data_IF_926334806260
#
_entry.id   IF_926334806260
#
_cell.length_a   1.000
_cell.length_b   1.000
_cell.length_c   1.000
_cell.angle_alpha   90.00
_cell.angle_beta   90.00
_cell.angle_gamma   90.00
#
_symmetry.space_group_name_H-M   'P 1'
#
loop_
_entity.id
_entity.type
_entity.pdbx_description
1 polymer ?
#
# COMPACT_ATOMS: atom_id res chain seq x y z
N UNK A 1 14.30 -0.37 -15.88
CA UNK A 1 13.54 -0.42 -15.95
C UNK A 1 12.61 -0.94 -15.45
N UNK A 2 11.45 -0.50 -14.62
CA UNK A 2 10.83 -0.88 -14.43
C UNK A 2 9.68 -1.52 -14.64
N UNK A 3 9.34 -2.87 -14.10
CA UNK A 3 8.36 -4.28 -14.48
C UNK A 3 7.00 -4.05 -13.82
N UNK A 4 5.84 -3.57 -14.82
CA UNK A 4 4.39 -3.61 -14.38
C UNK A 4 3.75 -5.03 -14.59
N UNK A 5 3.28 -5.46 -13.75
CA UNK A 5 1.98 -6.34 -13.92
C UNK A 5 0.46 -5.42 -13.90
N UNK A 6 -0.11 -6.33 -14.71
CA UNK A 6 -1.60 -5.75 -15.22
C UNK A 6 -2.33 -6.91 -15.18
N UNK A 7 -3.01 -7.24 -14.54
CA UNK A 7 -4.03 -7.92 -14.21
C UNK A 7 -5.71 -7.24 -14.41
N UNK A 8 -6.24 -7.64 -15.79
CA UNK A 8 -7.27 -7.27 -15.45
C UNK A 8 -8.35 -7.89 -16.95
N UNK A 9 -9.36 -8.40 -16.59
CA UNK A 9 -10.06 -9.47 -17.71
C UNK A 9 -10.90 -8.79 -18.47
N UNK A 10 -10.56 -7.32 -18.69
CA UNK A 10 -11.46 -6.57 -19.53
C UNK A 10 -10.28 -5.86 -20.37
N UNK A 11 -9.94 -6.79 -21.29
CA UNK A 11 -8.75 -6.74 -23.14
C UNK A 11 -8.35 -5.33 -22.95
N UNK A 12 -9.59 -4.83 -23.56
CA UNK A 12 -9.42 -3.53 -23.58
C UNK A 12 -8.60 -2.12 -22.50
N UNK A 13 -9.36 -2.61 -21.58
CA UNK A 13 -8.50 -1.37 -20.37
C UNK A 13 -7.31 -2.36 -19.87
N UNK A 14 -6.77 -3.34 -20.55
CA UNK A 14 -5.53 -3.91 -19.85
C UNK A 14 -4.55 -3.70 -21.06
N UNK A 15 -5.04 -3.04 -22.06
CA UNK A 15 -4.41 -3.28 -23.44
C UNK A 15 -3.97 -1.73 -23.22
N UNK A 16 -5.22 -0.53 -23.19
CA UNK A 16 -4.53 0.69 -23.11
C UNK A 16 -3.98 0.80 -21.79
N UNK A 17 -3.70 0.04 -20.44
CA UNK A 17 -2.82 0.60 -19.48
C UNK A 17 -1.30 -0.10 -20.29
N UNK A 18 -1.67 -0.53 -20.65
CA UNK A 18 -0.37 -1.32 -21.48
C UNK A 18 0.48 -0.65 -22.55
N UNK A 19 -0.38 0.44 -23.05
CA UNK A 19 0.32 1.11 -24.08
C UNK A 19 1.03 2.76 -23.00
N UNK A 20 -0.32 3.12 -22.13
CA UNK A 20 0.25 4.14 -21.76
C UNK A 20 1.36 3.54 -20.90
N UNK A 21 2.02 2.55 -20.01
CA UNK A 21 2.91 2.34 -19.20
C UNK A 21 4.33 2.40 -20.60
N UNK A 22 3.61 1.57 -21.39
CA UNK A 22 5.30 1.44 -22.49
C UNK A 22 5.63 2.83 -22.62
N UNK A 23 4.36 3.67 -23.05
CA UNK A 23 5.01 5.16 -23.03
C UNK A 23 5.90 5.71 -22.21
N UNK A 24 5.63 5.32 -20.83
CA UNK A 24 6.76 5.84 -19.48
C UNK A 24 7.52 4.66 -19.59
N UNK A 25 8.41 4.47 -20.43
CA UNK A 25 9.09 3.29 -20.41
C UNK A 25 9.39 2.31 -19.37
N UNK A 26 8.50 1.77 -19.17
CA UNK A 26 7.75 0.14 -18.05
C UNK A 26 8.03 -0.68 -19.39
N UNK A 27 8.51 -1.61 -18.57
CA UNK A 27 8.22 -3.17 -19.09
C UNK A 27 6.99 -3.68 -18.81
N UNK A 28 5.84 -3.75 -19.36
CA UNK A 28 4.87 -4.49 -18.72
C UNK A 28 4.28 -6.25 -18.85
N UNK A 29 4.09 -6.42 -17.97
CA UNK A 29 3.85 -7.96 -17.91
C UNK A 29 1.80 -8.22 -17.94
N UNK A 30 1.29 -8.68 -18.94
CA UNK A 30 -0.24 -8.66 -18.88
C UNK A 30 -0.56 -9.68 -18.98
N UNK A 31 -2.03 -9.65 -18.09
CA UNK A 31 -2.56 -11.08 -17.97
C UNK A 31 -4.00 -11.03 -17.73
N UNK A 32 -4.91 -11.59 -18.71
CA UNK A 32 -6.45 -11.28 -18.66
C UNK A 32 -7.09 -12.44 -17.56
N UNK A 33 -6.44 -13.47 -16.44
CA UNK A 33 -6.98 -14.32 -15.69
C UNK A 33 -5.50 -14.41 -14.44
N UNK A 34 -6.35 -13.52 -13.09
CA UNK A 34 -5.86 -14.10 -12.48
C UNK A 34 -5.07 -15.28 -12.05
N UNK A 35 -5.60 -16.68 -12.52
CA UNK A 35 -5.05 -17.82 -12.42
C UNK A 35 -3.79 -18.06 -13.29
N UNK A 36 -3.64 -17.42 -14.52
CA UNK A 36 -2.20 -17.39 -15.08
C UNK A 36 -1.27 -16.81 -14.50
N UNK A 37 -1.70 -15.87 -13.86
CA UNK A 37 -0.99 -14.83 -12.76
C UNK A 37 -0.08 -16.29 -11.95
N UNK A 38 -0.90 -16.53 -11.16
CA UNK A 38 -0.47 -17.16 -9.92
C UNK A 38 0.62 -18.62 -10.40
N UNK A 39 -0.06 -19.09 -11.89
CA UNK A 39 1.19 -20.36 -12.22
C UNK A 39 2.68 -19.68 -12.70
N UNK A 40 2.91 -18.45 -12.73
CA UNK A 40 3.97 -17.39 -13.72
C UNK A 40 4.43 -16.57 -12.82
N UNK A 41 3.87 -16.30 -12.11
CA UNK A 41 4.20 -15.22 -10.69
C UNK A 41 5.86 -15.50 -10.57
N UNK A 42 6.58 -16.28 -10.00
CA UNK A 42 7.61 -17.07 -9.51
C UNK A 42 8.58 -16.41 -10.84
N UNK A 43 8.16 -16.36 -11.32
CA UNK A 43 9.50 -16.15 -13.08
C UNK A 43 9.33 -14.93 -13.46
N UNK A 44 8.93 -14.10 -12.49
CA UNK A 44 8.61 -12.41 -13.45
C UNK A 44 9.16 -11.75 -12.00
N UNK A 45 9.95 -10.85 -12.60
CA UNK A 45 10.59 -9.89 -11.91
C UNK A 45 9.60 -8.46 -12.11
N UNK A 46 8.84 -8.49 -10.72
CA UNK A 46 8.01 -7.51 -10.37
C UNK A 46 7.91 -6.48 -10.02
N UNK A 47 7.88 -4.95 -10.18
CA UNK A 47 7.92 -3.94 -9.26
C UNK A 47 7.00 -3.04 -8.51
N UNK A 48 5.72 -3.32 -9.39
CA UNK A 48 4.40 -3.14 -9.11
C UNK A 48 3.32 -4.16 -9.66
N UNK A 49 2.41 -4.16 -9.08
CA UNK A 49 1.14 -4.60 -9.51
C UNK A 49 -0.11 -3.98 -10.00
N UNK A 50 -0.64 -3.62 -10.65
CA UNK A 50 -2.15 -3.25 -11.25
C UNK A 50 -3.06 -4.31 -11.26
N UNK A 51 -4.20 -4.27 -10.18
CA UNK A 51 -5.13 -5.54 -10.13
C UNK A 51 -6.58 -5.20 -10.51
N UNK A 52 -7.04 -5.51 -11.54
CA UNK A 52 -8.62 -5.40 -10.76
C UNK A 52 -9.39 -6.30 -9.70
N UNK A 53 -10.33 -5.72 -9.10
CA UNK A 53 -10.96 -6.25 -8.41
C UNK A 53 -11.84 -7.07 -8.61
N UNK A 54 -12.79 -6.80 -9.87
CA UNK A 54 -13.70 -7.46 -10.19
C UNK A 54 -13.65 -8.74 -11.52
N UNK A 55 -12.47 -9.51 -11.14
CA UNK A 55 -12.29 -10.35 -12.03
C UNK A 55 -12.93 -12.09 -11.69
N UNK A 56 -13.89 -13.05 -13.02
CA UNK A 56 -14.16 -13.83 -12.57
C UNK A 56 -13.16 -15.08 -12.22
N UNK A 57 -13.71 -15.87 -11.15
CA UNK A 57 -12.64 -17.01 -10.78
C UNK A 57 -12.24 -16.59 -9.68
N UNK A 58 -10.90 -15.86 -9.48
CA UNK A 58 -10.13 -15.61 -8.17
C UNK A 58 -10.37 -14.09 -8.21
N UNK A 59 -11.00 -13.10 -7.59
CA UNK A 59 -11.10 -12.17 -7.85
C UNK A 59 -9.76 -11.14 -7.20
N UNK A 60 -9.28 -9.96 -7.66
CA UNK A 60 -8.20 -9.20 -7.17
C UNK A 60 -7.81 -9.15 -6.06
N UNK A 61 -8.82 -8.94 -5.23
CA UNK A 61 -8.48 -9.32 -3.37
C UNK A 61 -7.98 -10.74 -3.21
N UNK A 62 -8.59 -11.50 -3.68
CA UNK A 62 -8.11 -12.75 -3.44
C UNK A 62 -6.66 -13.14 -4.05
N UNK A 63 -6.23 -12.79 -5.51
CA UNK A 63 -4.96 -12.56 -5.89
C UNK A 63 -4.16 -12.01 -5.28
N UNK A 64 -4.35 -10.29 -4.17
CA UNK A 64 -4.12 -9.93 -3.70
C UNK A 64 -2.58 -10.50 -2.44
N UNK A 65 -3.72 -11.10 -1.73
CA UNK A 65 -3.68 -11.93 -0.36
C UNK A 65 -2.52 -13.51 -1.05
N UNK A 66 -2.95 -13.72 -1.90
CA UNK A 66 -2.19 -14.96 -2.79
C UNK A 66 -0.70 -14.72 -2.75
N UNK A 67 -0.37 -13.29 -3.78
CA UNK A 67 0.48 -12.52 -3.55
C UNK A 67 1.43 -12.28 -2.66
N UNK A 68 0.22 -11.72 -1.71
CA UNK A 68 1.30 -11.16 0.25
C UNK A 68 2.11 -12.26 0.63
N UNK A 69 1.60 -13.56 0.55
CA UNK A 69 2.57 -14.74 1.20
C UNK A 69 3.57 -14.15 0.81
N UNK A 70 4.03 -13.91 -0.52
CA UNK A 70 5.75 -14.10 -0.58
C UNK A 70 6.35 -12.98 -1.45
N UNK A 71 5.69 -12.09 -1.90
CA UNK A 71 6.02 -11.00 -2.46
C UNK A 71 5.42 -9.66 -1.54
N UNK A 72 6.14 -8.35 -1.36
CA UNK A 72 5.82 -7.36 -0.91
C UNK A 72 6.14 -6.16 -2.04
N UNK A 73 5.85 -6.13 -3.42
CA UNK A 73 5.98 -5.43 -4.04
C UNK A 73 4.64 -4.50 -4.68
N UNK A 74 5.06 -3.59 -4.14
CA UNK A 74 3.39 -2.70 -4.21
C UNK A 74 2.37 -2.78 -5.14
N UNK A 75 1.27 -2.80 -4.61
CA UNK A 75 -0.06 -3.22 -5.80
C UNK A 75 -0.84 -2.19 -5.54
N UNK A 76 -1.91 -1.73 -6.89
CA UNK A 76 -2.44 -0.61 -6.72
C UNK A 76 -3.70 -1.87 -7.26
N UNK A 77 -5.16 -1.38 -6.59
CA UNK A 77 -6.21 -1.77 -7.51
C UNK A 77 -6.93 -1.09 -8.32
N UNK A 78 -7.36 -1.25 -9.33
CA UNK A 78 -8.37 -0.92 -10.18
C UNK A 78 -9.85 -1.25 -9.64
N UNK A 79 -10.86 -0.25 -9.40
CA UNK A 79 -12.14 -1.11 -9.12
C UNK A 79 -13.48 0.07 -10.03
N UNK A 80 -14.45 -0.72 -10.21
CA UNK A 80 -15.41 0.27 -10.76
C UNK A 80 -16.45 0.52 -9.48
N UNK A 81 -16.34 0.64 -8.63
CA UNK A 81 -17.15 1.01 -7.89
C UNK A 81 -16.51 1.36 -5.64
N UNK A 82 -16.80 2.85 -5.62
CA UNK A 82 -16.38 3.32 -4.59
C UNK A 82 -17.24 2.23 -3.49
N UNK A 83 -18.34 1.90 -3.55
CA UNK A 83 -19.28 1.35 -2.27
C UNK A 83 -18.10 -0.17 -2.41
N UNK A 84 -17.48 -0.65 -3.65
CA UNK A 84 -16.73 -1.93 -3.24
C UNK A 84 -15.70 -1.95 -2.06
N UNK A 85 -15.39 -0.56 -2.42
CA UNK A 85 -13.99 -0.03 -1.40
C UNK A 85 -14.32 0.19 0.01
N UNK A 86 -15.77 0.02 0.56
CA UNK A 86 -16.14 0.41 1.73
C UNK A 86 -16.46 -1.38 1.89
N UNK A 87 -16.79 -1.77 1.27
CA UNK A 87 -16.92 -3.47 1.11
C UNK A 87 -15.57 -4.08 1.05
N UNK A 88 -14.42 -3.12 0.44
CA UNK A 88 -13.34 -3.40 0.32
C UNK A 88 -12.70 -3.37 2.38
N UNK A 89 -13.03 -3.82 3.18
CA UNK A 89 -11.79 -4.61 3.94
C UNK A 89 -10.96 -5.43 3.54
N UNK A 90 -10.86 -4.59 1.95
CA UNK A 90 -9.77 -5.08 1.13
C UNK A 90 -8.54 -4.45 1.20
N UNK A 91 -8.18 -3.32 1.75
CA UNK A 91 -6.93 -2.71 2.15
C UNK A 91 -6.59 -3.80 3.28
N UNK A 92 -7.42 -4.15 4.05
CA UNK A 92 -6.98 -5.37 4.95
C UNK A 92 -6.04 -6.52 4.12
N UNK A 93 -6.09 -6.53 3.41
CA UNK A 93 -5.30 -7.83 2.41
C UNK A 93 -4.13 -7.05 1.97
N UNK A 94 -3.66 -5.97 2.27
CA UNK A 94 -2.55 -5.55 2.00
C UNK A 94 -2.19 -4.59 0.24
N UNK A 95 -2.92 -4.22 -0.54
CA UNK A 95 -2.87 -3.08 -1.16
C UNK A 95 -2.11 -1.50 -0.71
N UNK A 96 -1.38 -1.32 -1.77
CA UNK A 96 -0.97 0.15 -1.20
C UNK A 96 -1.35 1.50 -1.55
N UNK A 97 -2.23 0.37 -2.59
CA UNK A 97 -3.16 2.07 -3.26
C UNK A 97 -4.83 1.63 -4.09
N UNK A 98 -5.22 2.37 -4.69
CA UNK A 98 -6.33 2.34 -5.57
C UNK A 98 -6.61 3.31 -6.14
N UNK A 99 -7.52 3.21 -7.70
CA UNK A 99 -8.15 3.96 -8.39
C UNK A 99 -9.41 3.47 -8.71
N UNK A 100 -10.14 4.26 -8.73
CA UNK A 100 -11.91 4.02 -9.32
C UNK A 100 -11.86 4.45 -10.70
N UNK A 101 -12.31 2.91 -11.69
CA UNK A 101 -12.85 3.15 -13.22
C UNK A 101 -14.26 3.71 -12.89
N UNK A 102 -14.30 4.53 -14.57
CA UNK A 102 -13.10 5.06 -15.13
C UNK A 102 -12.33 6.04 -14.27
N UNK A 103 -11.02 5.95 -14.90
CA UNK A 103 -9.80 6.59 -14.49
C UNK A 103 -9.15 7.24 -15.43
N UNK A 104 -8.95 8.57 -15.19
CA UNK A 104 -7.49 8.77 -15.97
C UNK A 104 -6.64 8.19 -16.45
N UNK A 105 -5.66 7.74 -18.02
CA UNK A 105 -4.99 7.23 -17.59
C UNK A 105 -3.83 7.84 -17.26
N UNK A 106 -3.67 9.53 -17.13
CA UNK A 106 -2.37 10.13 -16.36
C UNK A 106 -2.56 10.04 -15.23
N UNK A 107 -3.58 9.88 -14.14
CA UNK A 107 -3.97 9.90 -12.42
C UNK A 107 -3.24 8.63 -12.22
N UNK A 108 -3.68 7.31 -13.17
CA UNK A 108 -2.92 6.38 -13.02
C UNK A 108 -1.09 6.09 -12.90
N UNK A 109 -1.10 6.46 -14.14
CA UNK A 109 0.81 6.82 -14.51
C UNK A 109 1.08 7.57 -12.97
N UNK A 110 0.68 8.79 -12.49
CA UNK A 110 1.25 9.04 -11.34
C UNK A 110 0.84 8.56 -10.31
N UNK A 111 0.01 7.85 -9.99
CA UNK A 111 -0.24 7.02 -8.31
C UNK A 111 0.81 5.68 -8.77
N UNK A 112 1.10 5.24 -9.99
CA UNK A 112 2.45 4.16 -10.39
C UNK A 112 3.68 4.58 -10.40
N UNK A 113 4.19 6.30 -10.42
CA UNK A 113 5.36 6.84 -10.61
C UNK A 113 5.60 7.09 -8.67
N UNK A 114 4.48 6.93 -7.81
CA UNK A 114 4.59 7.49 -6.90
C UNK A 114 4.41 6.11 -6.42
N UNK A 115 4.26 5.31 -6.37
CA UNK A 115 4.17 3.95 -5.25
C UNK A 115 5.96 3.39 -5.86
N UNK A 116 6.10 3.33 -7.29
CA UNK A 116 7.64 2.98 -7.90
C UNK A 116 8.86 3.62 -6.98
N UNK A 117 8.69 5.09 -7.20
CA UNK A 117 9.64 6.09 -6.51
C UNK A 117 9.65 5.53 -4.90
N UNK A 118 8.16 5.67 -4.31
CA UNK A 118 8.91 5.13 -3.01
C UNK A 118 9.17 3.21 -2.25
N UNK A 119 9.00 2.72 -3.26
CA UNK A 119 9.28 1.37 -3.09
C UNK A 119 10.95 1.22 -3.94
N UNK A 120 11.24 2.24 -4.32
CA UNK A 120 13.09 2.72 -4.52
C UNK A 120 14.07 3.48 -3.57
N UNK A 121 13.11 4.51 -3.27
CA UNK A 121 13.34 5.11 -2.36
C UNK A 121 13.69 5.00 -0.86
N UNK A 122 12.98 3.90 -1.01
CA UNK A 122 12.89 3.00 0.49
C UNK A 122 13.93 2.18 0.90
N UNK A 123 14.30 1.57 -0.23
CA UNK A 123 15.67 0.74 -0.87
C UNK A 123 17.18 1.51 -0.64
N UNK A 124 17.02 2.67 -0.83
CA UNK A 124 18.29 3.82 -1.38
C UNK A 124 17.86 4.84 0.35
N UNK A 125 17.51 5.01 0.67
CA UNK A 125 17.56 6.03 1.87
C UNK A 125 18.55 4.88 3.67
N UNK A 126 18.94 4.47 3.48
CA UNK A 126 19.79 3.87 4.60
C UNK A 126 21.05 4.37 5.01
N UNK A 127 20.73 5.53 5.33
CA UNK A 127 21.83 6.21 6.29
C UNK A 127 21.22 7.28 7.00
N UNK A 128 21.49 7.11 8.64
CA UNK A 128 21.50 8.08 9.58
C UNK A 128 19.67 7.58 10.46
N UNK A 129 19.30 7.28 10.99
CA UNK A 129 18.73 6.69 12.34
C UNK A 129 17.97 5.42 12.45
N UNK A 130 18.69 5.10 13.02
CA UNK A 130 18.47 3.41 12.60
C UNK A 130 17.66 2.57 13.65
N UNK A 131 17.27 3.04 14.63
CA UNK A 131 15.98 2.00 15.50
C UNK A 131 15.33 3.23 16.43
N UNK A 132 14.24 3.30 16.70
CA UNK A 132 13.35 3.52 17.73
C UNK A 132 12.60 2.23 18.38
N UNK A 133 13.18 2.64 19.73
CA UNK A 133 12.75 1.33 20.65
C UNK A 133 12.68 1.95 21.93
N UNK A 134 10.75 1.72 22.35
CA UNK A 134 9.84 2.74 23.18
C UNK A 134 8.97 1.88 23.19
N UNK A 135 8.59 1.04 25.12
CA UNK A 135 7.89 0.45 24.73
C UNK A 135 8.05 -0.81 24.65
N UNK A 136 6.84 -1.96 24.06
CA UNK A 136 6.50 -2.47 23.23
C UNK A 136 7.06 -3.07 21.99
N UNK A 137 7.14 -1.14 21.85
CA UNK A 137 7.24 -1.41 20.35
C UNK A 137 8.96 -0.98 19.89
N UNK A 138 9.57 -1.64 19.13
CA UNK A 138 10.94 -2.02 18.60
C UNK A 138 10.51 -1.62 16.81
N UNK A 139 11.40 -0.48 16.13
CA UNK A 139 11.47 -0.33 14.63
C UNK A 139 12.65 0.09 14.42
N UNK A 140 13.13 -0.59 13.27
CA UNK A 140 13.78 -0.62 12.55
C UNK A 140 13.93 -0.61 11.04
N UNK A 141 14.45 1.35 11.06
CA UNK A 141 13.87 1.64 9.55
C UNK A 141 15.30 1.25 8.26
N UNK A 142 16.49 0.15 8.83
CA UNK A 142 17.35 -0.19 8.45
C UNK A 142 17.41 -1.79 7.48
N UNK A 143 16.62 -2.44 8.76
CA UNK A 143 16.20 -3.65 8.49
C UNK A 143 14.60 -3.84 7.94
N UNK A 144 14.05 -2.77 8.06
CA UNK A 144 12.74 -2.80 8.03
C UNK A 144 11.39 -3.76 9.09
N UNK A 145 12.22 -4.11 9.86
CA UNK A 145 11.71 -4.81 10.91
C UNK A 145 10.65 -3.87 12.09
N UNK A 146 9.52 -4.85 12.75
CA UNK A 146 8.76 -4.18 13.38
C UNK A 146 8.36 -5.14 14.54
N UNK A 147 8.66 -4.81 15.66
CA UNK A 147 8.36 -5.91 16.98
C UNK A 147 7.09 -5.62 18.30
N UNK A 148 6.57 -6.14 18.36
CA UNK A 148 5.52 -5.55 19.29
C UNK A 148 5.04 -6.74 20.17
N UNK A 149 5.40 -5.87 22.00
CA UNK A 149 5.66 -7.64 22.36
C UNK A 149 6.23 -8.40 22.11
N UNK A 150 8.23 -8.11 22.01
CA UNK A 150 9.36 -8.98 21.62
C UNK A 150 8.52 -9.76 20.26
N UNK A 151 7.08 -9.43 19.19
CA UNK A 151 7.14 -10.57 18.46
C UNK A 151 6.75 -9.99 17.32
N UNK A 152 7.93 -10.37 16.19
CA UNK A 152 8.03 -9.76 14.45
C UNK A 152 6.63 -9.68 14.04
N UNK A 153 6.65 -8.46 13.66
CA UNK A 153 4.94 -8.46 12.74
C UNK A 153 5.50 -8.27 11.40
N UNK A 154 5.07 -8.32 10.10
CA UNK A 154 5.44 -8.19 9.09
C UNK A 154 4.28 -7.08 8.47
N UNK A 155 4.42 -6.10 8.09
CA UNK A 155 4.22 -4.68 7.65
C UNK A 155 4.08 -4.52 6.04
N UNK A 156 4.01 -4.08 5.11
CA UNK A 156 3.73 -3.78 4.21
C UNK A 156 4.69 -2.61 3.97
N UNK A 157 5.09 -2.04 3.08
CA UNK A 157 6.39 -1.33 3.23
C UNK A 157 5.42 0.33 3.39
N UNK A 158 4.23 0.59 3.24
CA UNK A 158 3.06 1.67 3.42
C UNK A 158 2.77 1.41 4.69
N UNK A 159 2.65 0.55 5.06
CA UNK A 159 2.39 0.16 6.36
C UNK A 159 3.56 0.42 7.56
N UNK A 160 4.51 -0.01 6.54
CA UNK A 160 5.72 0.09 7.77
C UNK A 160 6.36 1.42 7.55
N UNK A 161 6.04 2.28 6.65
CA UNK A 161 6.44 4.00 6.44
C UNK A 161 5.52 4.52 7.16
N UNK A 162 4.21 4.38 7.21
CA UNK A 162 3.54 5.14 8.42
C UNK A 162 3.30 4.96 9.69
N UNK A 163 3.68 3.40 10.28
CA UNK A 163 4.49 3.79 11.36
C UNK A 163 5.15 3.94 11.83
N UNK A 164 6.81 3.80 11.30
CA UNK A 164 7.99 4.60 11.21
C UNK A 164 7.64 6.09 11.36
N UNK A 165 7.02 6.65 10.48
CA UNK A 165 6.31 8.25 10.68
C UNK A 165 5.98 8.93 11.82
N UNK A 166 5.10 7.95 12.42
CA UNK A 166 4.06 8.14 13.20
C UNK A 166 5.04 7.89 14.76
N UNK A 167 6.16 6.89 14.59
CA UNK A 167 6.97 6.59 15.54
C UNK A 167 8.08 8.11 15.97
N UNK A 168 8.80 8.01 14.88
CA UNK A 168 9.60 9.56 14.79
C UNK A 168 8.89 10.65 15.30
N UNK A 169 7.34 10.46 15.26
CA UNK A 169 6.73 11.78 15.73
C UNK A 169 5.98 11.67 16.88
N UNK A 170 6.18 10.16 17.61
CA UNK A 170 5.88 10.11 18.60
C UNK A 170 5.15 11.46 20.04
N UNK A 171 4.04 10.67 20.63
CA UNK A 171 3.43 12.54 21.40
C UNK A 171 2.93 13.50 20.38
N UNK A 172 3.10 13.18 19.67
CA UNK A 172 2.61 14.47 18.46
C UNK A 172 1.51 14.14 17.74
N UNK A 173 0.81 14.99 17.30
CA UNK A 173 -0.32 14.46 16.04
C UNK A 173 0.01 14.92 14.50
N UNK A 174 0.09 13.39 13.80
CA UNK A 174 0.92 13.61 12.51
C UNK A 174 -0.55 14.33 11.87
N UNK A 175 -0.42 15.50 11.10
CA UNK A 175 -1.83 15.36 10.17
C UNK A 175 -2.07 14.40 9.14
N UNK A 176 -3.04 14.42 8.40
CA UNK A 176 -3.21 13.27 7.51
C UNK A 176 -2.75 13.68 5.94
N UNK A 177 -2.90 15.21 5.68
CA UNK A 177 -1.98 15.57 4.54
C UNK A 177 -0.24 15.62 4.29
N UNK A 178 -0.05 15.90 5.65
CA UNK A 178 1.27 15.75 6.28
C UNK A 178 1.77 13.77 6.20
N UNK A 179 1.16 13.18 6.88
CA UNK A 179 1.22 11.68 6.56
C UNK A 179 0.92 11.34 5.13
N UNK A 180 -0.45 11.68 4.36
CA UNK A 180 -0.38 11.46 3.14
C UNK A 180 1.13 12.09 2.33
N UNK A 181 1.06 12.96 2.53
CA UNK A 181 2.03 13.80 1.33
C UNK A 181 3.84 13.22 2.27
N UNK A 182 4.07 12.80 3.43
CA UNK A 182 5.35 12.25 3.57
C UNK A 182 5.27 11.05 3.20
N UNK A 183 4.18 9.79 3.14
CA UNK A 183 4.47 8.65 2.67
C UNK A 183 3.92 8.20 1.07
N UNK A 184 2.92 9.05 0.54
CA UNK A 184 3.08 8.58 -1.21
C UNK A 184 3.70 9.71 -2.15
N UNK A 185 3.96 10.81 -1.07
CA UNK A 185 5.03 11.76 -1.70
C UNK A 185 4.40 12.39 -3.03
N UNK A 186 3.02 12.88 -2.66
CA UNK A 186 2.25 13.51 -3.41
C UNK A 186 1.02 14.23 -2.67
N UNK A 187 0.24 14.76 -3.53
CA UNK A 187 -0.44 16.36 -2.90
C UNK A 187 -1.62 15.35 -2.94
N UNK A 188 -1.90 15.54 -0.78
CA UNK A 188 -3.14 15.51 -0.61
C UNK A 188 -4.49 15.57 -0.66
N UNK A 189 -5.72 14.70 -1.03
CA UNK A 189 -6.91 15.37 -1.41
C UNK A 189 -8.01 14.94 -0.57
N UNK A 190 -9.16 15.07 -0.09
CA UNK A 190 -10.21 14.74 1.08
C UNK A 190 -10.23 13.24 0.67
N UNK A 191 -10.41 12.76 -0.81
CA UNK A 191 -10.73 11.42 -1.09
C UNK A 191 -9.60 10.45 -0.16
N UNK A 192 -8.15 10.76 -0.33
CA UNK A 192 -7.42 10.35 0.23
C UNK A 192 -7.44 9.97 1.41
N UNK A 193 -7.95 10.41 2.11
CA UNK A 193 -8.28 10.37 3.53
C UNK A 193 -8.76 8.90 3.84
N UNK A 194 -9.34 7.93 2.99
CA UNK A 194 -9.95 6.91 3.02
C UNK A 194 -8.74 5.87 3.16
N UNK A 195 -8.23 5.83 1.90
CA UNK A 195 -6.76 5.20 2.04
C UNK A 195 -5.71 5.39 3.18
N UNK A 196 -5.66 6.41 3.87
CA UNK A 196 -4.91 6.57 4.95
C UNK A 196 -5.60 5.32 6.16
N UNK A 197 -7.21 5.88 6.35
CA UNK A 197 -7.99 5.12 7.18
C UNK A 197 -7.74 3.52 7.13
N UNK A 198 -7.80 3.31 6.64
CA UNK A 198 -7.10 1.61 5.99
C UNK A 198 -6.36 0.91 6.48
N UNK A 199 -4.75 1.60 6.05
CA UNK A 199 -3.65 1.08 6.62
C UNK A 199 -3.67 1.23 8.19
N UNK A 200 -4.22 2.35 8.88
CA UNK A 200 -4.16 2.84 10.21
C UNK A 200 -4.98 1.46 10.69
N UNK A 201 -6.33 1.59 9.85
CA UNK A 201 -6.78 0.03 10.60
C UNK A 201 -5.77 -1.05 10.48
N UNK A 202 -5.08 -1.44 9.70
CA UNK A 202 -4.58 -2.84 9.75
C UNK A 202 -3.93 -2.73 10.16
N UNK A 203 -2.78 -1.71 10.71
CA UNK A 203 -1.79 -1.20 11.73
C UNK A 203 -2.13 -1.69 13.28
N UNK A 204 -3.39 -1.46 13.10
CA UNK A 204 -4.27 -1.49 14.51
C UNK A 204 -4.50 -3.65 14.54
N UNK A 205 -5.15 -3.66 13.89
CA UNK A 205 -5.42 -5.20 13.65
C UNK A 205 -4.32 -6.14 13.88
N UNK A 206 -2.84 -5.94 13.01
CA UNK A 206 -1.68 -6.80 13.18
C UNK A 206 -1.22 -6.27 14.61
N UNK A 207 -1.19 -5.27 15.18
CA UNK A 207 -0.68 -4.73 16.75
C UNK A 207 -2.22 -5.56 17.50
N UNK A 208 -3.10 -5.97 17.07
CA UNK A 208 -4.20 -6.74 17.67
C UNK A 208 -4.83 -5.59 18.84
N UNK A 209 -4.82 -4.05 18.63
CA UNK A 209 -5.02 -2.63 19.29
C UNK A 209 -6.56 -2.70 18.31
N UNK A 210 -7.17 -3.32 18.55
CA UNK A 210 -8.80 -3.31 18.17
C UNK A 210 -9.53 -2.45 19.32
N UNK A 211 -10.36 -1.81 19.08
CA UNK A 211 -11.28 -1.85 19.69
C UNK A 211 -11.95 0.14 19.35
N UNK A 212 -12.64 0.43 20.54
CA UNK A 212 -13.32 1.70 20.41
C UNK A 212 -12.48 2.98 20.80
N UNK A 213 -11.17 2.32 21.68
CA UNK A 213 -10.52 3.54 22.02
C UNK A 213 -8.78 2.62 21.62
N UNK A 214 -8.57 2.57 20.63
CA UNK A 214 -6.90 1.85 20.50
C UNK A 214 -5.94 2.57 21.22
N UNK A 215 -5.42 1.60 21.82
CA UNK A 215 -3.96 2.35 23.12
C UNK A 215 -3.28 2.89 22.23
N UNK A 216 -2.58 2.47 21.15
CA UNK A 216 -1.42 2.95 20.58
C UNK A 216 -1.29 4.24 19.81
N UNK A 217 -2.12 3.43 18.39
CA UNK A 217 -2.26 4.61 17.70
C UNK A 217 -3.52 5.28 17.64
N UNK A 218 -3.36 6.61 17.97
CA UNK A 218 -5.22 7.16 18.40
C UNK A 218 -5.25 8.17 16.90
N UNK A 219 -6.59 8.13 17.01
CA UNK A 219 -7.07 9.32 15.76
C UNK A 219 -7.61 10.08 16.34
N UNK A 220 -6.86 11.43 16.02
CA UNK A 220 -7.52 12.87 16.48
C UNK A 220 -8.43 13.01 15.13
N UNK A 221 -9.96 13.37 15.69
CA UNK A 221 -11.04 13.82 14.26
C UNK A 221 -10.85 14.65 13.97
N UNK A 222 -10.75 14.60 12.78
CA UNK A 222 -10.73 16.35 11.52
C UNK A 222 -8.94 16.42 11.72
N UNK A 223 -8.30 15.93 12.33
CA UNK A 223 -6.62 16.64 12.28
C UNK A 223 -5.75 15.41 11.62
N UNK A 224 -5.76 14.03 12.29
CA UNK A 224 -4.94 12.94 11.47
C UNK A 224 -4.88 11.79 12.89
N UNK A 225 -3.31 11.17 13.26
CA UNK A 225 -3.24 10.70 14.03
C UNK A 225 -1.99 10.51 15.07
N UNK A 226 -1.97 10.03 15.95
CA UNK A 226 -0.67 9.90 16.92
C UNK A 226 -0.35 8.75 17.49
N UNK A 227 0.76 8.28 17.47
CA UNK A 227 1.45 7.56 18.77
C UNK A 227 1.38 8.45 20.36
N UNK A 228 1.09 7.57 20.75
CA UNK A 228 1.28 8.10 22.58
C UNK A 228 2.99 7.88 23.39
N UNK A 229 3.60 8.91 23.33
CA UNK A 229 4.73 8.75 24.06
C UNK A 229 5.01 7.90 25.32
N UNK A 230 3.80 8.20 26.31
CA UNK A 230 3.55 7.45 27.74
C UNK A 230 3.70 6.22 27.80
#
# INVERSE_FOLDING_TARGET
MDNILIVDDEKEIADLLEIYLKNENYNVYKYYSSRKVLENIDKLKIDLAILDIMMPEINGLELCNKIRKNYNFPIIFATAKVEDIDKINGLSMGADDYVTKPFQPLELIARVKAQLRRYKNYNQKIEDEEQIDFREIVINNKTHEFYFNEQKIEFTKTEFAIMWLLCENRGKVVKSDDLFASVWKEKYFEKDNNTIMVHIRHLREKMNDIGRKPKYIKTIYGVGYKIEEW
#
